data_IF_052823438601
#
_entry.id   IF_052823438601
#
_cell.length_a   1.000
_cell.length_b   1.000
_cell.length_c   1.000
_cell.angle_alpha   90.00
_cell.angle_beta   90.00
_cell.angle_gamma   90.00
#
_symmetry.space_group_name_H-M   'P 1'
#
loop_
_entity.id
_entity.type
_entity.pdbx_description
1 polymer ?
#
# COMPACT_ATOMS: atom_id res chain seq x y z
N UNK A 1 2.60 -42.92 13.74
CA UNK A 1 2.07 -41.95 12.77
C UNK A 1 3.79 -41.75 12.58
N UNK A 2 4.05 -41.01 11.14
CA UNK A 2 5.11 -40.35 10.86
C UNK A 2 5.84 -39.83 10.96
N UNK A 3 5.36 -38.41 12.01
CA UNK A 3 5.88 -37.66 12.86
C UNK A 3 6.68 -38.67 14.40
N UNK A 4 5.95 -39.21 14.57
CA UNK A 4 6.56 -39.81 16.02
C UNK A 4 7.62 -40.95 15.86
N UNK A 5 7.58 -41.50 15.06
CA UNK A 5 8.95 -42.90 14.03
C UNK A 5 9.40 -41.34 13.33
N UNK A 6 9.57 -40.77 13.11
CA UNK A 6 10.67 -39.64 12.44
C UNK A 6 11.09 -39.10 14.26
N UNK A 7 10.58 -38.34 15.18
CA UNK A 7 11.07 -38.19 16.36
C UNK A 7 11.91 -39.28 16.90
N UNK A 8 11.37 -40.33 17.09
CA UNK A 8 12.00 -41.62 17.66
C UNK A 8 13.57 -41.80 16.58
N UNK A 9 13.53 -41.75 15.13
CA UNK A 9 14.66 -41.69 14.53
C UNK A 9 15.80 -40.38 14.67
N UNK A 10 15.30 -39.64 15.04
CA UNK A 10 16.28 -38.62 15.28
C UNK A 10 16.78 -38.56 16.85
N UNK A 11 16.17 -39.24 17.77
CA UNK A 11 16.87 -39.44 18.98
C UNK A 11 17.52 -40.21 19.13
N UNK A 12 17.94 -41.40 17.89
CA UNK A 12 18.91 -42.10 17.87
C UNK A 12 20.22 -41.66 18.13
N UNK A 13 21.23 -42.33 18.44
CA UNK A 13 22.54 -42.23 18.90
C UNK A 13 23.33 -42.64 17.54
N UNK A 14 24.76 -42.45 17.33
CA UNK A 14 25.56 -42.85 16.00
C UNK A 14 25.09 -42.73 14.49
N UNK A 15 24.56 -41.54 14.70
CA UNK A 15 24.00 -41.11 13.08
C UNK A 15 25.21 -39.88 12.93
N UNK A 16 25.65 -40.04 11.55
CA UNK A 16 26.62 -39.42 10.93
C UNK A 16 25.66 -37.77 10.40
N UNK A 17 26.63 -36.86 10.37
CA UNK A 17 26.43 -35.33 10.22
C UNK A 17 25.30 -35.37 8.87
N UNK A 18 25.16 -36.01 7.97
CA UNK A 18 24.50 -35.96 6.64
C UNK A 18 23.03 -36.93 7.06
N UNK A 19 22.93 -37.95 7.78
CA UNK A 19 22.23 -38.67 7.86
C UNK A 19 21.34 -37.81 8.92
N UNK A 20 22.00 -37.36 10.06
CA UNK A 20 20.99 -36.67 10.91
C UNK A 20 20.42 -34.82 10.47
N UNK A 21 20.86 -34.36 9.38
CA UNK A 21 20.42 -33.33 8.34
C UNK A 21 19.46 -33.85 7.88
N UNK A 22 19.27 -34.76 6.51
CA UNK A 22 17.98 -35.20 6.38
C UNK A 22 17.19 -35.75 7.27
N UNK A 23 17.17 -36.47 8.24
CA UNK A 23 16.05 -37.09 9.46
C UNK A 23 15.76 -35.06 10.26
N UNK A 24 16.84 -34.34 10.32
CA UNK A 24 16.20 -33.49 10.84
C UNK A 24 15.01 -32.47 9.76
N UNK A 25 15.47 -32.57 8.29
CA UNK A 25 14.88 -31.89 7.45
C UNK A 25 13.10 -32.57 6.95
N UNK A 26 13.57 -33.78 6.58
CA UNK A 26 12.44 -34.72 7.16
C UNK A 26 11.03 -34.36 8.60
N UNK A 27 11.62 -34.00 9.43
CA UNK A 27 10.88 -34.10 10.55
C UNK A 27 10.53 -32.77 10.87
N UNK A 28 11.20 -31.94 10.18
CA UNK A 28 11.03 -30.33 10.10
C UNK A 28 9.52 -29.89 9.17
N UNK A 29 9.94 -30.81 7.93
CA UNK A 29 8.35 -30.85 6.68
C UNK A 29 7.61 -31.47 6.99
N UNK A 30 7.35 -32.73 8.16
CA UNK A 30 6.47 -33.27 8.61
C UNK A 30 5.58 -32.74 9.39
N UNK A 31 6.23 -31.61 10.53
CA UNK A 31 5.84 -30.48 11.25
C UNK A 31 5.38 -29.59 10.86
N UNK A 32 5.65 -28.94 9.76
CA UNK A 32 4.90 -28.36 8.77
C UNK A 32 3.41 -28.34 8.22
N UNK A 33 3.73 -29.91 7.88
CA UNK A 33 2.66 -30.17 7.19
C UNK A 33 1.24 -30.49 8.11
N UNK A 34 2.11 -30.16 9.84
CA UNK A 34 0.76 -30.79 10.93
C UNK A 34 0.66 -29.65 11.57
N UNK A 35 1.41 -28.41 10.75
CA UNK A 35 0.75 -27.03 11.62
C UNK A 35 1.46 -26.96 12.92
N UNK A 36 2.22 -27.66 13.47
CA UNK A 36 3.49 -27.99 13.97
C UNK A 36 4.60 -26.90 13.68
N UNK A 37 4.27 -25.31 13.62
CA UNK A 37 4.80 -24.50 13.51
C UNK A 37 6.30 -24.39 14.29
N UNK A 38 5.85 -24.16 15.76
CA UNK A 38 6.60 -24.17 16.56
C UNK A 38 7.86 -25.33 17.25
N UNK A 39 7.38 -26.02 16.60
CA UNK A 39 8.11 -27.58 16.51
C UNK A 39 9.40 -27.78 15.41
N UNK A 40 8.70 -27.50 14.12
CA UNK A 40 9.34 -27.27 12.84
C UNK A 40 10.23 -26.28 12.94
N UNK A 41 10.36 -25.07 13.37
CA UNK A 41 11.32 -23.68 13.42
C UNK A 41 12.48 -24.37 14.32
N UNK A 42 12.18 -24.69 15.63
CA UNK A 42 12.91 -25.27 16.53
C UNK A 42 14.10 -26.45 15.85
N UNK A 43 13.67 -27.14 15.06
CA UNK A 43 14.69 -28.20 14.33
C UNK A 43 15.49 -27.28 13.24
N UNK A 44 14.56 -26.58 12.43
CA UNK A 44 15.46 -25.38 11.65
C UNK A 44 16.49 -24.58 12.17
N UNK A 45 16.49 -24.30 13.99
CA UNK A 45 17.02 -23.24 13.90
C UNK A 45 18.25 -24.49 14.13
N UNK A 46 18.27 -25.43 14.93
CA UNK A 46 19.29 -26.27 15.40
C UNK A 46 20.06 -26.65 13.96
N UNK A 47 19.47 -27.10 12.88
CA UNK A 47 20.14 -27.42 11.60
C UNK A 47 20.97 -26.14 11.20
N UNK A 48 20.58 -24.52 11.41
CA UNK A 48 21.17 -23.81 11.28
C UNK A 48 22.35 -23.37 11.69
N UNK A 49 22.23 -23.09 13.14
CA UNK A 49 23.34 -23.23 14.36
C UNK A 49 24.37 -24.56 13.90
N UNK A 50 23.90 -25.41 13.47
CA UNK A 50 24.96 -26.65 12.85
C UNK A 50 25.31 -26.97 11.44
N UNK A 51 25.31 -25.24 10.66
CA UNK A 51 25.53 -25.54 9.33
C UNK A 51 25.34 -26.48 8.64
N UNK A 52 24.07 -27.06 8.74
CA UNK A 52 23.61 -28.51 8.04
C UNK A 52 22.98 -28.13 6.80
N UNK A 53 22.44 -26.90 6.41
CA UNK A 53 22.41 -26.70 5.49
C UNK A 53 22.96 -26.36 4.02
N UNK A 54 22.89 -27.04 3.16
CA UNK A 54 23.68 -26.57 1.44
C UNK A 54 23.76 -25.46 1.42
N UNK A 55 24.76 -24.47 0.81
CA UNK A 55 25.26 -22.77 0.94
C UNK A 55 23.69 -22.56 -0.40
N UNK A 56 23.64 -23.27 -1.14
CA UNK A 56 22.99 -23.49 -2.03
C UNK A 56 21.58 -22.99 -2.15
N UNK A 57 21.25 -24.10 -0.75
CA UNK A 57 19.41 -24.20 -0.24
C UNK A 57 19.77 -23.01 1.31
N UNK A 58 20.73 -23.13 1.30
CA UNK A 58 20.60 -21.77 3.04
C UNK A 58 19.54 -20.97 2.88
N UNK A 59 19.90 -19.84 1.15
CA UNK A 59 18.53 -18.85 1.62
C UNK A 59 17.97 -19.41 1.65
N UNK A 60 17.12 -20.09 0.75
CA UNK A 60 15.70 -20.44 0.23
C UNK A 60 15.02 -21.67 1.78
N UNK A 61 15.55 -21.91 2.90
CA UNK A 61 15.71 -22.63 3.92
C UNK A 61 15.27 -21.27 5.11
N UNK A 62 16.40 -20.24 4.70
CA UNK A 62 15.87 -19.04 6.24
C UNK A 62 14.50 -18.38 5.31
N UNK A 63 14.30 -18.07 4.00
CA UNK A 63 13.17 -17.32 3.92
C UNK A 63 11.65 -18.34 4.37
N UNK A 64 12.17 -19.78 4.20
CA UNK A 64 10.69 -20.59 4.72
C UNK A 64 10.93 -20.59 6.45
N UNK A 65 12.29 -20.91 7.12
CA UNK A 65 12.00 -20.24 8.16
C UNK A 65 11.06 -18.87 8.96
N UNK A 66 11.21 -17.83 7.91
CA UNK A 66 10.77 -16.17 7.78
C UNK A 66 9.23 -16.33 8.03
N UNK A 67 8.83 -17.61 6.82
CA UNK A 67 7.73 -17.49 6.73
C UNK A 67 6.64 -18.45 7.68
N UNK A 68 7.15 -19.36 8.47
CA UNK A 68 6.90 -19.98 9.70
C UNK A 68 7.16 -18.99 10.81
N UNK A 69 7.82 -18.03 11.06
CA UNK A 69 7.89 -17.11 12.11
C UNK A 69 6.80 -15.91 11.83
N UNK A 70 6.36 -15.98 10.27
CA UNK A 70 5.15 -15.16 10.36
C UNK A 70 4.30 -15.80 10.80
N UNK A 71 3.33 -16.93 10.65
CA UNK A 71 2.44 -17.43 10.80
C UNK A 71 2.58 -18.07 12.37
N UNK A 72 3.62 -18.01 12.92
CA UNK A 72 3.75 -17.83 14.40
C UNK A 72 3.64 -16.35 15.42
N UNK A 73 3.06 -15.39 14.47
CA UNK A 73 3.18 -13.66 14.94
C UNK A 73 4.57 -13.22 15.51
N UNK A 74 5.62 -14.17 14.99
CA UNK A 74 6.90 -13.83 16.12
C UNK A 74 7.84 -12.80 14.59
N UNK A 75 6.72 -11.47 14.40
CA UNK A 75 7.03 -10.62 13.60
C UNK A 75 8.76 -10.11 13.51
N UNK A 76 9.47 -9.81 14.61
CA UNK A 76 11.16 -9.47 14.91
C UNK A 76 11.84 -10.85 14.39
N UNK A 77 11.47 -11.90 14.27
CA UNK A 77 12.56 -13.04 13.55
C UNK A 77 12.17 -13.19 12.83
N UNK A 78 10.82 -12.80 11.63
CA UNK A 78 10.59 -13.32 10.39
C UNK A 78 11.00 -12.35 9.47
N UNK A 79 10.99 -11.21 9.50
CA UNK A 79 11.57 -9.15 9.53
C UNK A 79 13.51 -9.77 9.20
N UNK A 80 13.95 -10.10 10.52
CA UNK A 80 15.26 -10.95 10.85
C UNK A 80 16.07 -11.48 9.56
N UNK A 81 15.34 -12.75 9.29
CA UNK A 81 15.24 -13.92 8.47
C UNK A 81 15.02 -13.44 7.19
N UNK A 82 13.89 -12.76 6.93
CA UNK A 82 13.73 -12.01 5.30
C UNK A 82 14.64 -11.22 5.35
N UNK A 83 15.43 -10.66 6.03
CA UNK A 83 16.35 -9.76 5.99
C UNK A 83 17.51 -10.00 5.36
N UNK A 84 17.91 -11.63 6.04
CA UNK A 84 18.87 -12.32 6.00
C UNK A 84 18.61 -12.65 4.55
N UNK A 85 17.90 -13.60 4.17
CA UNK A 85 17.83 -13.89 2.80
C UNK A 85 17.65 -12.55 1.35
N UNK A 86 16.99 -11.61 1.64
CA UNK A 86 17.21 -10.44 1.21
C UNK A 86 19.04 -10.05 0.49
N UNK A 87 19.54 -10.16 1.73
CA UNK A 87 20.64 -9.65 1.80
C UNK A 87 21.69 -10.67 0.56
N UNK A 88 21.12 -12.32 1.14
CA UNK A 88 22.10 -13.15 0.31
C UNK A 88 21.28 -13.10 -1.28
N UNK A 89 20.49 -12.90 -1.14
CA UNK A 89 19.72 -12.77 -3.09
C UNK A 89 19.55 -11.34 -3.84
N UNK A 90 20.32 -10.61 -3.23
CA UNK A 90 20.55 -9.57 -4.10
C UNK A 90 19.49 -8.73 -3.63
N UNK A 91 18.23 -8.40 -2.91
CA UNK A 91 17.58 -7.29 -2.26
C UNK A 91 16.39 -6.93 -3.10
N UNK A 92 16.11 -7.67 -3.81
CA UNK A 92 14.56 -7.58 -4.51
C UNK A 92 14.08 -8.08 -5.07
N UNK A 93 13.86 -8.78 -4.48
CA UNK A 93 12.36 -9.84 -3.87
C UNK A 93 11.24 -9.06 -3.77
N UNK A 94 10.40 -9.00 -4.96
CA UNK A 94 9.07 -8.19 -4.29
C UNK A 94 8.31 -9.14 -3.14
N UNK A 95 8.22 -10.28 -3.30
CA UNK A 95 7.41 -11.29 -2.34
C UNK A 95 7.86 -10.61 -0.73
N UNK A 96 9.21 -10.90 -0.78
CA UNK A 96 10.04 -10.77 0.48
C UNK A 96 9.71 -9.36 1.17
N UNK A 97 9.99 -8.49 0.20
CA UNK A 97 10.05 -7.10 0.46
C UNK A 97 8.59 -6.72 1.30
N UNK A 98 7.70 -7.08 0.35
CA UNK A 98 6.11 -7.26 1.03
C UNK A 98 6.29 -7.66 1.96
N UNK A 99 6.54 -9.10 2.31
CA UNK A 99 6.34 -9.30 4.21
C UNK A 99 7.23 -9.19 4.53
N UNK A 100 8.02 -8.10 4.95
CA UNK A 100 8.69 -7.20 5.68
C UNK A 100 8.07 -6.24 5.89
N UNK A 101 7.48 -5.56 4.95
CA UNK A 101 6.64 -4.65 5.08
C UNK A 101 5.41 -4.27 5.44
N UNK A 102 4.77 -5.45 5.49
CA UNK A 102 3.59 -5.91 6.47
C UNK A 102 4.18 -6.57 7.92
N UNK A 103 5.52 -7.19 8.18
CA UNK A 103 5.99 -7.15 9.32
C UNK A 103 6.01 -5.96 10.56
N UNK A 104 6.47 -4.93 9.65
CA UNK A 104 6.07 -3.43 10.72
C UNK A 104 5.43 -2.94 10.72
N UNK A 105 4.13 -3.19 9.58
CA UNK A 105 2.95 -2.84 9.84
C UNK A 105 2.37 -3.15 11.31
N UNK A 106 2.14 -4.70 11.18
CA UNK A 106 1.35 -5.48 12.11
C UNK A 106 2.13 -5.15 13.40
N UNK A 107 3.64 -4.46 13.85
CA UNK A 107 3.89 -4.21 14.88
C UNK A 107 3.84 -2.53 14.97
N UNK A 108 2.71 -1.65 14.30
CA UNK A 108 3.09 -0.25 14.50
C UNK A 108 4.35 0.78 13.60
N UNK A 109 5.03 0.41 13.51
CA UNK A 109 6.17 0.44 12.63
C UNK A 109 6.21 1.34 11.45
N UNK A 110 5.48 2.13 11.16
CA UNK A 110 5.09 2.43 10.00
C UNK A 110 6.50 3.35 8.88
N UNK A 111 6.98 3.93 10.07
CA UNK A 111 8.11 4.25 9.12
C UNK A 111 9.12 3.58 8.83
N UNK A 112 9.70 1.85 9.53
CA UNK A 112 10.36 1.28 8.90
C UNK A 112 9.02 0.33 7.60
N UNK A 113 8.02 0.07 7.62
CA UNK A 113 7.06 -0.42 6.61
C UNK A 113 6.76 0.50 5.51
N UNK A 114 7.52 2.10 4.98
CA UNK A 114 6.74 2.78 4.49
C UNK A 114 8.27 2.56 3.73
N UNK A 115 9.47 2.50 4.28
CA UNK A 115 10.88 2.20 3.57
C UNK A 115 10.59 0.72 2.53
N UNK A 116 10.08 0.36 3.26
CA UNK A 116 10.12 -1.05 2.88
C UNK A 116 8.83 -1.01 1.29
N UNK A 117 7.93 -0.58 1.71
CA UNK A 117 7.13 0.26 0.75
C UNK A 117 7.84 0.59 -0.97
N UNK A 118 8.84 2.05 -0.59
CA UNK A 118 9.06 2.67 -1.29
C UNK A 118 10.06 1.33 -2.19
N UNK A 119 10.93 0.58 -1.11
CA UNK A 119 11.77 -0.76 -2.00
C UNK A 119 11.21 -1.33 -3.12
N UNK A 120 9.82 -1.68 -2.40
CA UNK A 120 9.26 -2.63 -3.51
C UNK A 120 8.83 -1.68 -4.71
N UNK A 121 8.11 -0.55 -5.07
CA UNK A 121 8.21 0.49 -5.42
C UNK A 121 9.21 0.77 -6.71
N UNK A 122 10.66 0.70 -6.05
CA UNK A 122 12.07 0.80 -6.76
C UNK A 122 12.28 -0.49 -7.75
N UNK A 123 11.94 -1.55 -6.46
CA UNK A 123 12.33 -2.62 -7.08
C UNK A 123 11.72 -3.11 -8.32
N UNK A 124 10.42 -3.08 -8.31
CA UNK A 124 9.31 -3.38 -9.33
C UNK A 124 9.85 -2.35 -10.98
N UNK A 125 10.33 -1.14 -10.13
CA UNK A 125 10.68 0.02 -11.53
C UNK A 125 12.14 -0.86 -12.26
N UNK A 126 13.41 -0.66 -11.44
CA UNK A 126 14.09 -1.81 -11.58
C UNK A 126 13.82 -3.01 -12.66
N UNK A 127 12.99 -3.97 -12.08
CA UNK A 127 12.95 -4.96 -12.99
C UNK A 127 11.70 -4.80 -14.51
N UNK A 128 11.54 -3.25 -14.60
CA UNK A 128 10.71 -3.56 -15.60
C UNK A 128 9.50 -3.89 -15.50
N UNK A 129 9.19 -3.90 -14.41
CA UNK A 129 7.11 -4.05 -13.90
C UNK A 129 6.67 -2.92 -13.15
N UNK A 130 5.28 -3.25 -13.94
CA UNK A 130 4.39 -2.41 -13.89
C UNK A 130 4.25 -2.27 -11.97
N UNK A 131 4.11 -1.19 -11.86
CA UNK A 131 3.84 -0.43 -9.91
C UNK A 131 2.56 -0.70 -9.95
N UNK A 132 2.28 -1.69 -9.21
CA UNK A 132 0.99 -1.99 -8.66
C UNK A 132 0.01 -1.08 -8.21
N UNK A 133 -1.29 -0.85 -8.05
CA UNK A 133 -1.95 0.07 -7.31
C UNK A 133 -1.65 0.18 -5.67
N UNK A 134 -2.28 -1.49 -5.25
CA UNK A 134 -2.07 -2.18 -4.12
C UNK A 134 -0.55 -1.60 -3.36
N UNK A 135 0.66 -1.29 -3.98
CA UNK A 135 1.70 -0.65 -3.37
C UNK A 135 1.36 1.03 -3.23
N UNK A 136 1.08 1.40 -3.60
CA UNK A 136 0.64 2.68 -3.88
C UNK A 136 -0.02 3.46 -2.83
N UNK A 137 -1.01 2.40 -2.58
CA UNK A 137 -2.47 2.59 -1.63
C UNK A 137 -1.54 2.17 -0.23
N UNK A 138 -1.03 1.15 -0.31
CA UNK A 138 -0.08 0.97 0.95
C UNK A 138 1.03 2.23 1.57
N UNK A 139 1.58 2.44 0.25
CA UNK A 139 2.88 3.69 1.10
C UNK A 139 1.85 5.23 1.35
N UNK A 140 0.60 5.20 0.43
CA UNK A 140 -0.36 6.50 0.69
C UNK A 140 -0.72 6.29 2.33
N UNK A 141 -1.49 5.27 2.37
CA UNK A 141 -1.91 4.56 3.78
C UNK A 141 -1.12 5.09 5.32
N UNK A 142 0.27 4.84 4.86
CA UNK A 142 1.85 4.80 5.42
C UNK A 142 1.85 6.18 6.19
N UNK A 143 1.76 6.76 4.72
CA UNK A 143 2.24 8.21 4.77
C UNK A 143 0.97 8.99 5.57
N UNK A 144 -0.09 8.29 5.41
CA UNK A 144 -1.48 9.14 6.18
C UNK A 144 -1.41 8.89 7.39
N UNK A 145 -0.79 7.70 8.09
CA UNK A 145 -1.16 7.14 9.29
C UNK A 145 0.10 8.54 10.24
N UNK A 146 0.91 8.82 9.27
CA UNK A 146 2.40 9.36 9.75
C UNK A 146 2.15 11.05 9.65
N UNK A 147 1.13 11.49 8.98
CA UNK A 147 0.84 12.56 8.86
C UNK A 147 1.43 13.17 7.81
N UNK A 148 2.28 12.87 7.55
CA UNK A 148 3.09 13.14 6.00
C UNK A 148 2.28 13.66 4.34
N UNK A 149 1.71 15.19 4.72
CA UNK A 149 0.59 15.69 3.97
C UNK A 149 1.35 15.44 2.45
N UNK A 150 2.53 15.97 2.10
CA UNK A 150 3.14 16.19 0.98
C UNK A 150 3.44 14.57 0.68
N UNK A 151 3.89 13.61 1.30
CA UNK A 151 4.14 12.54 0.86
C UNK A 151 2.89 11.60 0.46
N UNK A 152 1.83 12.27 0.62
CA UNK A 152 0.90 11.58 0.29
C UNK A 152 0.06 12.06 -1.01
N UNK A 153 0.44 13.63 -1.36
CA UNK A 153 0.20 14.22 -2.37
C UNK A 153 1.36 13.30 -3.58
N UNK A 154 2.36 13.72 -3.60
CA UNK A 154 3.49 12.93 -4.58
C UNK A 154 2.72 11.54 -4.64
N UNK A 155 2.26 10.54 -3.81
CA UNK A 155 1.77 9.23 -4.39
C UNK A 155 0.34 9.24 -4.55
N UNK A 156 -0.43 9.82 -4.56
CA UNK A 156 -1.47 10.48 -5.50
C UNK A 156 -1.36 10.81 -6.80
N UNK A 157 -0.61 11.48 -6.70
CA UNK A 157 -0.19 12.12 -8.30
C UNK A 157 0.47 10.89 -9.06
N UNK A 158 1.13 10.08 -8.58
CA UNK A 158 1.39 8.51 -9.31
C UNK A 158 -0.09 7.83 -9.50
N UNK A 159 -0.25 7.55 -8.36
CA UNK A 159 -1.93 6.89 -8.49
C UNK A 159 -2.53 7.62 -9.49
N UNK A 160 -2.98 8.60 -9.96
CA UNK A 160 -3.82 9.72 -10.83
C UNK A 160 -2.86 8.95 -11.88
N UNK A 161 -1.38 8.91 -12.17
CA UNK A 161 -1.16 8.89 -13.52
C UNK A 161 -0.75 8.05 -14.34
N UNK A 162 -0.99 6.14 -13.09
CA UNK A 162 -1.40 5.05 -13.26
C UNK A 162 -2.62 4.20 -13.15
N UNK A 163 -3.27 4.47 -12.32
CA UNK A 163 -4.44 4.25 -11.98
C UNK A 163 -5.43 5.43 -11.72
N UNK A 164 -6.41 6.16 -12.51
CA UNK A 164 -6.82 7.17 -12.67
C UNK A 164 -8.37 6.62 -12.04
N UNK A 165 -8.67 7.25 -10.64
CA UNK A 165 -9.83 7.03 -10.72
C UNK A 165 -10.67 8.66 -9.71
N UNK A 166 -11.84 8.75 -9.92
CA UNK A 166 -12.73 9.56 -9.27
C UNK A 166 -12.44 9.39 -8.19
N UNK A 167 -11.97 8.49 -7.17
CA UNK A 167 -11.69 8.26 -5.67
C UNK A 167 -10.64 9.25 -5.05
N UNK A 168 -9.57 8.69 -6.29
CA UNK A 168 -8.20 9.53 -6.54
C UNK A 168 -7.89 11.12 -6.25
N UNK A 169 -8.81 11.49 -7.28
CA UNK A 169 -9.21 12.51 -7.93
C UNK A 169 -9.83 13.31 -6.37
N UNK A 170 -10.58 12.84 -6.19
CA UNK A 170 -11.16 13.62 -5.00
C UNK A 170 -10.38 13.61 -3.56
N UNK A 171 -9.72 12.35 -3.18
CA UNK A 171 -8.73 12.18 -2.29
C UNK A 171 -7.86 13.56 -2.55
N UNK A 172 -6.76 13.47 -3.60
CA UNK A 172 -6.13 14.74 -3.83
C UNK A 172 -6.86 16.38 -3.57
N UNK A 173 -7.91 16.48 -4.19
CA UNK A 173 -8.74 17.53 -4.03
C UNK A 173 -8.99 18.15 -2.50
N UNK A 174 -9.07 17.07 -1.85
CA UNK A 174 -9.18 17.25 -0.31
C UNK A 174 -7.67 17.30 0.37
N UNK A 175 -6.67 16.79 0.40
CA UNK A 175 -5.65 16.84 0.48
C UNK A 175 -5.12 18.22 0.58
N UNK A 176 -5.38 19.00 -0.93
CA UNK A 176 -4.92 20.20 -1.56
C UNK A 176 -5.37 21.40 -0.64
N UNK A 177 -7.11 21.18 -0.49
CA UNK A 177 -7.82 22.28 0.48
C UNK A 177 -7.50 22.12 1.66
N UNK A 178 -7.29 21.10 2.26
CA UNK A 178 -6.72 21.14 3.99
C UNK A 178 -5.55 21.75 4.21
N UNK A 179 -6.15 22.93 5.29
CA UNK A 179 -5.14 23.81 5.62
C UNK A 179 -4.61 24.86 4.41
N UNK A 180 -5.32 25.03 3.23
CA UNK A 180 -5.34 26.26 2.36
C UNK A 180 -6.17 27.23 3.03
N UNK A 181 -6.04 28.63 3.01
CA UNK A 181 -6.73 30.32 2.77
C UNK A 181 -6.36 30.35 1.34
N UNK A 182 -7.15 30.01 0.46
CA UNK A 182 -7.52 29.95 -0.74
C UNK A 182 -7.84 31.35 -1.24
N UNK A 183 -7.72 32.42 -1.65
CA UNK A 183 -8.33 33.77 -2.29
C UNK A 183 -9.21 33.36 -3.44
N UNK A 184 -10.39 34.13 -3.34
CA UNK A 184 -11.31 33.85 -4.99
C UNK A 184 -10.48 33.79 -6.06
N UNK A 185 -9.79 33.94 -6.43
CA UNK A 185 -8.71 33.60 -7.48
C UNK A 185 -8.45 32.07 -7.61
N UNK A 186 -7.56 31.76 -6.62
CA UNK A 186 -7.30 30.13 -5.99
C UNK A 186 -8.32 29.34 -6.25
N UNK A 187 -9.34 29.54 -5.64
CA UNK A 187 -10.63 28.86 -5.48
C UNK A 187 -11.07 29.21 -6.56
N UNK A 188 -11.30 30.02 -7.75
CA UNK A 188 -11.92 29.39 -8.65
C UNK A 188 -10.87 28.41 -9.96
N UNK A 189 -9.35 29.04 -9.73
CA UNK A 189 -8.81 27.75 -10.37
C UNK A 189 -9.02 26.38 -10.25
N UNK A 190 -9.31 25.93 -8.23
CA UNK A 190 -9.54 25.42 -8.06
C UNK A 190 -10.70 24.14 -8.36
N UNK A 191 -12.06 25.24 -8.13
CA UNK A 191 -13.12 24.62 -8.55
C UNK A 191 -13.26 24.19 -10.29
N UNK A 192 -12.66 25.16 -10.61
CA UNK A 192 -12.20 24.48 -12.27
C UNK A 192 -11.89 23.05 -12.44
N UNK A 193 -10.55 22.42 -11.99
CA UNK A 193 -9.87 21.33 -11.77
C UNK A 193 -10.98 20.24 -11.78
N UNK A 194 -12.14 20.67 -10.23
CA UNK A 194 -12.62 20.04 -9.61
C UNK A 194 -14.19 19.25 -10.75
N UNK A 195 -14.23 20.53 -12.11
CA UNK A 195 -14.94 20.68 -12.66
C UNK A 195 -14.76 19.67 -14.44
N UNK A 196 -13.49 20.17 -14.43
CA UNK A 196 -12.55 19.05 -15.26
C UNK A 196 -12.51 17.95 -14.93
N UNK A 197 -12.57 17.62 -13.84
CA UNK A 197 -12.49 15.75 -13.44
C UNK A 197 -13.73 15.18 -13.41
N UNK A 198 -14.95 16.27 -13.14
CA UNK A 198 -16.57 15.86 -13.49
C UNK A 198 -17.16 15.75 -12.15
N UNK A 199 -16.29 15.90 -11.44
CA UNK A 199 -16.40 15.69 -9.43
C UNK A 199 -17.30 17.03 -8.94
N UNK A 200 -17.66 17.85 -9.54
CA UNK A 200 -18.61 19.18 -9.07
C UNK A 200 -19.78 18.56 -8.01
N UNK A 201 -20.14 19.03 -7.36
CA UNK A 201 -20.93 18.80 -6.34
C UNK A 201 -22.06 20.28 -6.88
N UNK A 202 -23.44 19.89 -6.46
CA UNK A 202 -24.38 20.78 -6.91
C UNK A 202 -24.19 22.41 -6.47
N UNK A 203 -23.66 22.44 -5.07
CA UNK A 203 -23.14 23.53 -4.18
C UNK A 203 -21.58 24.46 -4.73
N UNK A 204 -21.22 23.71 -5.37
CA UNK A 204 -19.95 24.33 -5.96
C UNK A 204 -20.17 24.54 -7.48
N UNK A 205 -21.17 24.10 -8.11
CA UNK A 205 -21.45 24.63 -9.25
C UNK A 205 -21.93 25.90 -9.27
N UNK A 206 -22.60 26.35 -8.09
CA UNK A 206 -23.03 28.09 -7.64
C UNK A 206 -22.16 28.61 -6.89
N UNK A 207 -20.94 28.45 -6.28
CA UNK A 207 -19.76 28.75 -5.49
C UNK A 207 -19.06 28.96 -6.86
N UNK A 208 -18.64 27.85 -7.94
CA UNK A 208 -17.74 28.44 -9.03
C UNK A 208 -18.28 29.61 -9.73
N UNK A 209 -19.88 29.31 -9.91
CA UNK A 209 -20.28 30.91 -10.43
C UNK A 209 -20.52 31.90 -10.06
N UNK A 210 -20.86 32.23 -8.51
CA UNK A 210 -20.34 33.15 -7.86
C UNK A 210 -18.95 34.29 -7.53
N UNK A 211 -18.32 33.26 -7.71
CA UNK A 211 -16.94 33.50 -7.13
C UNK A 211 -16.13 34.04 -8.87
N UNK A 212 -16.84 32.84 -9.86
CA UNK A 212 -16.24 33.84 -11.88
C UNK A 212 -17.01 35.00 -11.50
N UNK A 213 -18.02 35.82 -11.44
CA UNK A 213 -18.94 36.80 -11.73
C UNK A 213 -18.27 37.53 -10.53
N UNK A 214 -17.34 37.50 -9.37
CA UNK A 214 -16.36 38.66 -8.42
C UNK A 214 -15.04 38.63 -8.77
N UNK A 215 -14.80 37.51 -9.69
CA UNK A 215 -13.49 37.65 -9.98
C UNK A 215 -13.58 38.49 -11.77
N UNK A 216 -14.42 38.91 -12.12
CA UNK A 216 -14.65 39.44 -13.56
C UNK A 216 -14.67 38.58 -14.43
N UNK A 217 -15.44 37.58 -14.41
CA UNK A 217 -15.15 36.60 -15.44
C UNK A 217 -16.87 36.34 -15.64
N UNK A 218 -17.75 36.68 -15.94
CA UNK A 218 -19.42 36.42 -16.22
C UNK A 218 -19.39 35.30 -17.11
N UNK A 219 -18.67 35.30 -18.38
CA UNK A 219 -19.07 34.23 -18.99
C UNK A 219 -18.51 32.83 -18.71
N UNK A 220 -17.17 32.70 -18.19
CA UNK A 220 -16.98 31.22 -17.24
C UNK A 220 -18.49 30.61 -15.95
N UNK A 221 -18.86 31.96 -15.55
CA UNK A 221 -20.20 31.94 -14.29
C UNK A 221 -21.22 31.13 -15.06
N UNK A 222 -21.53 31.89 -16.51
CA UNK A 222 -22.56 31.56 -17.17
C UNK A 222 -22.25 29.66 -18.00
N UNK A 223 -21.34 29.84 -18.66
CA UNK A 223 -21.11 28.24 -19.05
C UNK A 223 -20.65 26.83 -18.02
N UNK A 224 -20.50 27.52 -16.91
CA UNK A 224 -20.81 26.20 -15.35
C UNK A 224 -22.14 26.31 -15.24
N UNK A 225 -23.08 27.63 -14.78
CA UNK A 225 -24.25 27.25 -14.65
C UNK A 225 -25.04 26.06 -16.06
N UNK A 226 -24.44 26.90 -17.22
CA UNK A 226 -25.61 25.89 -18.28
C UNK A 226 -24.99 24.36 -18.37
N UNK A 227 -23.66 24.26 -17.73
CA UNK A 227 -23.48 22.72 -17.55
C UNK A 227 -23.97 22.16 -16.51
N UNK A 228 -24.66 22.71 -15.40
CA UNK A 228 -25.05 22.61 -14.24
C UNK A 228 -26.06 22.35 -14.20
N UNK A 229 -26.73 22.98 -15.23
CA UNK A 229 -28.42 22.41 -15.37
C UNK A 229 -28.38 21.58 -16.37
N UNK A 230 -27.84 21.54 -18.35
CA UNK A 230 -27.53 20.38 -18.52
C UNK A 230 -27.06 18.66 -18.15
N UNK A 231 -26.75 18.79 -16.97
CA UNK A 231 -26.28 17.30 -16.39
C UNK A 231 -27.47 17.20 -15.33
N UNK A 232 -28.58 18.18 -15.11
CA UNK A 232 -29.56 18.15 -13.90
C UNK A 232 -29.62 18.15 -12.90
N UNK A 233 -28.15 18.61 -12.42
CA UNK A 233 -27.94 19.00 -10.84
C UNK A 233 -28.05 19.87 -10.35
N UNK A 234 -28.76 21.31 -11.33
CA UNK A 234 -29.00 22.43 -10.89
C UNK A 234 -30.40 22.89 -11.06
N UNK A 235 -31.26 23.28 -10.93
CA UNK A 235 -32.87 23.84 -10.99
C UNK A 235 -33.27 23.16 -10.71
N UNK A 236 -33.19 22.24 -9.56
CA UNK A 236 -34.04 21.57 -8.75
C UNK A 236 -34.75 21.95 -7.03
N UNK A 237 -35.39 21.29 -6.69
CA UNK A 237 -36.14 21.77 -5.16
C UNK A 237 -36.02 22.98 -4.47
N UNK A 238 -35.79 23.54 -3.48
CA UNK A 238 -35.67 24.30 -2.90
C UNK A 238 -34.75 25.72 -3.68
N UNK A 239 -33.87 25.04 -4.13
CA UNK A 239 -32.61 26.41 -5.02
C UNK A 239 -32.82 26.52 -6.47
N UNK A 240 -33.99 26.27 -6.86
CA UNK A 240 -34.52 26.75 -8.64
C UNK A 240 -34.37 28.17 -8.59
N UNK A 241 -35.10 28.80 -8.08
CA UNK A 241 -35.19 30.21 -8.09
C UNK A 241 -33.68 31.12 -7.96
N UNK A 242 -32.85 30.34 -6.77
CA UNK A 242 -31.92 30.97 -6.69
C UNK A 242 -30.43 31.01 -8.04
N UNK A 243 -31.00 29.60 -8.01
CA UNK A 243 -30.05 28.88 -9.56
C UNK A 243 -30.10 29.62 -10.70
N UNK A 244 -31.48 29.88 -11.53
CA UNK A 244 -32.47 30.76 -12.28
C UNK A 244 -31.76 32.15 -12.03
N UNK A 245 -31.94 32.60 -11.24
CA UNK A 245 -31.98 34.28 -10.51
C UNK A 245 -29.87 34.21 -11.52
N UNK A 246 -29.12 33.54 -10.36
CA UNK A 246 -27.92 33.33 -10.96
C UNK A 246 -27.51 33.16 -12.16
N UNK A 247 -28.01 32.41 -12.87
CA UNK A 247 -27.81 31.98 -14.66
C UNK A 247 -28.37 33.57 -15.23
N UNK A 248 -29.53 34.43 -14.90
CA UNK A 248 -29.59 35.82 -15.51
C UNK A 248 -28.65 36.49 -15.02
N UNK A 249 -27.93 36.39 -14.31
CA UNK A 249 -26.79 37.69 -13.41
C UNK A 249 -25.87 37.55 -14.72
N UNK A 250 -25.53 36.03 -14.98
CA UNK A 250 -24.49 35.48 -15.90
C UNK A 250 -24.10 36.07 -17.57
N UNK A 251 -25.24 36.05 -17.71
CA UNK A 251 -25.65 36.22 -19.24
C UNK A 251 -26.09 38.04 -19.99
#
# INVERSE_FOLDING_TARGET
TLVRSTKEVAAMEGKNATEDAIINEMLAFCMVNLKDYAGAVAVYEKMLAAGQFKKEEEPKRILNMSQIYFALKNYPKAIELSERYLKATGGSDLETLRQIAQGYYLQNNFARSEEYAKRIIDAAKKQGKPVEEEWLQLLMSLQHKQTKKADVVATLEQLLQTHPTDQYWSDMFTYLLQGSSFSDRQNVIYLKLVQKAGLLQPDEYIELAELSIAVTNPGDAKTVLEEGYAKGVLGKGASKDRDLKLLNLAK
#
